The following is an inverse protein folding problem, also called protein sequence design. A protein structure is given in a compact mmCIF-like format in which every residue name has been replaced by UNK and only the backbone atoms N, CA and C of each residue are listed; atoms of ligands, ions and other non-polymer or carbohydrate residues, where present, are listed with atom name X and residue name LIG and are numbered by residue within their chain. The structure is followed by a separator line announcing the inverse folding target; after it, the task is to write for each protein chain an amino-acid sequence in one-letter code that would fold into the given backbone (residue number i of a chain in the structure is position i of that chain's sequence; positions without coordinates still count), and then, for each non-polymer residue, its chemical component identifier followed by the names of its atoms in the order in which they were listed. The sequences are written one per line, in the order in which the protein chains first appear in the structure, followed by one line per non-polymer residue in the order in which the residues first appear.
data_IF_490532637571
#
_entry.id   IF_490532637571
#
_cell.length_a   1.000
_cell.length_b   1.000
_cell.length_c   1.000
_cell.angle_alpha   90.00
_cell.angle_beta   90.00
_cell.angle_gamma   90.00
#
_symmetry.space_group_name_H-M   'P 1'
#
loop_
_entity.id
_entity.type
_entity.pdbx_description
1 polymer ?
#
# COMPACT_ATOMS: atom_id res chain seq x y z
N UNK A 1 53.16 -93.86 1.05
CA UNK A 1 51.31 -93.24 1.68
C UNK A 1 51.40 -92.33 0.44
N UNK A 2 49.82 -92.64 0.15
CA UNK A 2 48.53 -91.39 -0.67
C UNK A 2 47.96 -90.68 0.53
N UNK A 3 47.91 -89.67 0.13
CA UNK A 3 46.52 -88.61 0.14
C UNK A 3 47.01 -87.22 -0.49
N UNK A 4 46.12 -86.88 -1.07
CA UNK A 4 45.14 -85.69 -0.69
C UNK A 4 45.12 -84.83 0.01
N UNK A 5 44.58 -83.84 -0.19
CA UNK A 5 43.85 -82.37 -1.31
C UNK A 5 43.69 -81.05 -0.75
N UNK A 6 43.40 -80.31 -1.43
CA UNK A 6 43.02 -79.09 -1.24
C UNK A 6 43.11 -77.74 -0.42
N UNK A 7 43.16 -76.81 -0.62
CA UNK A 7 42.47 -75.51 0.03
C UNK A 7 43.03 -74.72 0.84
N UNK A 8 42.91 -73.27 0.74
CA UNK A 8 42.54 -71.76 1.22
C UNK A 8 43.39 -71.58 2.39
N UNK A 9 43.62 -70.39 1.83
CA UNK A 9 43.02 -69.24 3.20
C UNK A 9 44.29 -67.80 4.46
N UNK A 10 43.89 -66.82 3.93
CA UNK A 10 45.08 -65.89 4.51
C UNK A 10 46.04 -66.06 4.68
N UNK A 11 46.71 -64.44 4.83
CA UNK A 11 46.23 -63.04 4.65
C UNK A 11 46.30 -62.17 3.43
N UNK A 12 46.12 -60.94 3.43
CA UNK A 12 46.53 -59.48 4.65
C UNK A 12 45.55 -58.48 3.91
N UNK A 13 45.44 -57.12 4.40
CA UNK A 13 44.78 -55.95 3.70
C UNK A 13 45.75 -55.04 3.24
N UNK A 14 45.68 -53.86 2.14
CA UNK A 14 45.95 -52.35 2.76
C UNK A 14 44.52 -51.64 2.84
N UNK A 15 44.72 -50.60 3.32
CA UNK A 15 43.09 -49.88 3.77
C UNK A 15 43.47 -48.69 2.60
N UNK A 16 42.36 -49.01 1.15
CA UNK A 16 43.02 -47.82 0.52
C UNK A 16 41.69 -46.49 1.68
N UNK A 17 42.35 -45.77 1.96
CA UNK A 17 41.92 -44.70 2.31
C UNK A 17 41.48 -43.91 1.22
N UNK A 18 40.29 -43.62 0.63
CA UNK A 18 39.64 -42.89 -0.18
C UNK A 18 39.86 -41.53 0.42
N UNK A 19 40.47 -41.26 0.55
CA UNK A 19 40.43 -39.23 0.33
C UNK A 19 39.41 -38.44 -0.54
N UNK A 20 38.38 -39.16 0.01
CA UNK A 20 36.96 -37.95 -0.89
C UNK A 20 37.67 -36.25 -0.48
N UNK A 21 38.02 -36.23 -1.45
CA UNK A 21 37.86 -34.34 -1.20
C UNK A 21 36.63 -34.01 -1.72
N UNK A 22 36.27 -33.27 -0.45
CA UNK A 22 34.70 -32.65 -0.65
C UNK A 22 35.18 -31.48 -1.63
N UNK A 23 35.16 -31.12 -2.95
CA UNK A 23 34.83 -30.41 -3.41
C UNK A 23 33.36 -29.09 -2.63
N UNK A 24 33.51 -28.75 -1.64
CA UNK A 24 32.61 -27.92 -1.35
C UNK A 24 32.50 -26.90 -2.91
N UNK A 25 30.89 -27.14 -3.26
CA UNK A 25 30.75 -26.30 -4.27
C UNK A 25 30.11 -25.06 -3.58
N UNK A 26 31.43 -24.22 -3.62
CA UNK A 26 30.64 -22.81 -2.89
C UNK A 26 29.64 -23.07 -3.87
N UNK A 27 28.23 -23.14 -3.15
CA UNK A 27 27.09 -22.64 -3.78
C UNK A 27 27.17 -21.23 -3.53
N UNK A 28 27.54 -20.27 -5.48
CA UNK A 28 27.68 -19.20 -5.37
C UNK A 28 25.97 -18.83 -5.06
N UNK A 29 25.99 -17.93 -3.58
CA UNK A 29 25.17 -17.26 -3.39
C UNK A 29 25.03 -15.79 -4.64
N UNK A 30 24.23 -15.81 -4.98
CA UNK A 30 23.85 -14.80 -5.83
C UNK A 30 23.28 -14.40 -4.63
N UNK A 31 24.73 -12.78 -4.31
CA UNK A 31 24.39 -11.85 -3.44
C UNK A 31 23.80 -10.90 -4.40
N UNK A 32 22.28 -11.20 -4.13
CA UNK A 32 21.31 -10.31 -4.93
C UNK A 32 21.66 -8.75 -4.71
N UNK A 33 22.67 -8.14 -5.17
CA UNK A 33 23.13 -6.92 -5.25
C UNK A 33 21.88 -6.16 -4.62
N UNK A 34 21.66 -5.61 -3.45
CA UNK A 34 20.49 -4.77 -3.05
C UNK A 34 21.20 -3.51 -3.95
N UNK A 35 19.71 -3.56 -4.96
CA UNK A 35 20.66 -2.18 -6.15
C UNK A 35 20.27 -0.73 -5.44
N UNK A 36 20.91 -0.31 -4.96
CA UNK A 36 20.79 0.76 -4.21
C UNK A 36 20.22 1.81 -4.85
N UNK A 37 19.06 2.29 -4.97
CA UNK A 37 18.12 2.84 -5.44
C UNK A 37 19.33 3.98 -5.68
N UNK A 38 18.71 4.66 -6.70
CA UNK A 38 19.33 6.34 -6.91
C UNK A 38 18.09 7.34 -6.32
N UNK A 39 17.73 7.22 -5.00
CA UNK A 39 16.96 8.32 -4.69
C UNK A 39 16.45 9.48 -5.55
N UNK A 40 17.08 9.93 -6.52
CA UNK A 40 16.93 11.71 -7.39
C UNK A 40 15.75 10.42 -8.65
N UNK A 41 16.52 9.34 -9.24
CA UNK A 41 15.50 9.16 -10.22
C UNK A 41 14.12 8.59 -9.39
N UNK A 42 13.99 7.25 -8.17
CA UNK A 42 13.00 6.97 -7.22
C UNK A 42 11.92 8.59 -7.36
N UNK A 43 12.23 9.97 -7.04
CA UNK A 43 12.03 11.04 -6.64
C UNK A 43 11.22 11.03 -8.21
N UNK A 44 12.03 11.50 -9.22
CA UNK A 44 11.41 11.88 -10.45
C UNK A 44 10.49 10.54 -10.57
N UNK A 45 10.32 9.62 -10.86
CA UNK A 45 9.69 8.60 -10.96
C UNK A 45 8.18 8.49 -10.17
N UNK A 46 8.49 8.70 -9.43
CA UNK A 46 7.24 8.97 -8.00
C UNK A 46 6.49 10.51 -8.60
N UNK A 47 7.33 11.48 -9.00
CA UNK A 47 6.93 12.91 -9.71
C UNK A 47 5.96 12.44 -10.64
N UNK A 48 6.19 11.32 -11.82
CA UNK A 48 5.50 10.80 -13.01
C UNK A 48 4.45 10.17 -12.54
N UNK A 49 4.80 9.31 -11.81
CA UNK A 49 3.51 8.53 -11.20
C UNK A 49 2.25 9.54 -10.46
N UNK A 50 2.94 10.08 -9.73
CA UNK A 50 1.78 11.14 -8.74
C UNK A 50 1.05 12.29 -10.03
N UNK A 51 1.70 12.30 -11.10
CA UNK A 51 1.16 13.45 -12.28
C UNK A 51 0.43 12.54 -13.36
N UNK A 52 0.43 11.08 -13.10
CA UNK A 52 -0.65 10.77 -13.86
C UNK A 52 -1.94 10.28 -12.94
N UNK A 53 -1.87 10.06 -11.33
CA UNK A 53 -3.09 9.69 -10.90
C UNK A 53 -3.87 11.24 -10.79
N UNK A 54 -3.10 12.29 -10.43
CA UNK A 54 -3.49 13.63 -10.68
C UNK A 54 -3.89 13.85 -11.89
N UNK A 55 -3.79 13.59 -13.18
CA UNK A 55 -4.39 13.79 -14.66
C UNK A 55 -5.76 12.55 -14.68
N UNK A 56 -5.76 11.24 -13.80
CA UNK A 56 -6.77 10.65 -14.28
C UNK A 56 -7.71 10.80 -13.02
N UNK A 57 -7.47 11.40 -11.54
CA UNK A 57 -8.89 12.13 -11.13
C UNK A 57 -9.15 13.48 -12.12
N UNK A 58 -8.58 14.25 -12.99
CA UNK A 58 -9.20 15.00 -13.52
C UNK A 58 -9.71 14.50 -14.69
N UNK A 59 -9.51 13.91 -15.57
CA UNK A 59 -9.98 13.31 -16.79
C UNK A 59 -10.88 11.74 -16.78
N UNK A 60 -10.52 11.20 -15.86
CA UNK A 60 -11.38 9.72 -15.81
C UNK A 60 -11.22 8.81 -16.63
N UNK A 61 -10.43 9.22 -17.08
CA UNK A 61 -9.76 8.11 -18.58
C UNK A 61 -9.09 6.61 -18.16
N UNK A 62 -9.27 5.97 -17.26
CA UNK A 62 -8.81 4.78 -16.75
C UNK A 62 -10.35 3.55 -16.57
N UNK A 63 -10.28 2.47 -16.97
CA UNK A 63 -11.54 1.72 -15.90
C UNK A 63 -11.89 2.15 -13.96
N UNK A 64 -12.57 1.43 -13.86
CA UNK A 64 -12.81 1.49 -12.44
C UNK A 64 -11.14 1.01 -11.86
N UNK A 65 -11.33 -0.68 -12.34
CA UNK A 65 -9.83 -1.12 -11.84
C UNK A 65 -8.79 -0.13 -11.64
N UNK A 66 -8.30 0.09 -12.78
CA UNK A 66 -6.85 0.55 -13.34
C UNK A 66 -7.47 1.96 -12.30
N UNK A 67 -8.33 2.69 -12.14
CA UNK A 67 -8.56 3.42 -11.06
C UNK A 67 -8.33 3.39 -9.72
N UNK A 68 -9.14 2.09 -8.81
CA UNK A 68 -8.54 1.59 -7.81
C UNK A 68 -7.26 0.99 -7.66
N UNK A 69 -6.57 -0.10 -8.89
CA UNK A 69 -5.32 -0.46 -8.64
C UNK A 69 -4.09 0.97 -8.64
N UNK A 70 -4.46 1.95 -9.21
CA UNK A 70 -3.25 3.61 -8.97
C UNK A 70 -3.85 3.99 -8.00
N UNK A 71 -4.72 3.77 -7.11
CA UNK A 71 -4.62 4.26 -5.77
C UNK A 71 -3.88 2.95 -4.80
N UNK A 72 -4.04 2.23 -4.81
CA UNK A 72 -3.19 1.14 -4.51
C UNK A 72 -1.64 1.23 -4.60
N UNK A 73 -1.26 1.48 -5.54
CA UNK A 73 0.14 1.38 -6.11
C UNK A 73 0.95 2.83 -5.61
N UNK A 74 -0.32 3.71 -5.52
CA UNK A 74 0.32 5.17 -4.83
C UNK A 74 0.37 4.90 -3.73
N UNK A 75 -0.64 4.36 -2.28
CA UNK A 75 -0.38 4.26 -1.55
C UNK A 75 0.80 3.52 -0.96
N UNK A 76 1.17 2.11 -1.35
CA UNK A 76 2.11 1.29 -1.31
C UNK A 76 3.89 2.00 -1.30
N UNK A 77 4.10 2.50 -3.05
CA UNK A 77 4.65 3.84 -3.38
C UNK A 77 4.75 5.27 -1.89
N UNK A 78 3.67 5.68 -1.43
CA UNK A 78 3.88 6.39 -0.58
C UNK A 78 4.29 5.79 0.99
N UNK A 79 4.13 4.72 1.14
CA UNK A 79 4.68 4.16 2.52
C UNK A 79 5.73 3.46 2.44
N UNK A 80 6.70 3.13 1.39
CA UNK A 80 7.48 2.44 1.04
C UNK A 80 8.55 3.96 0.77
N UNK A 81 8.08 4.81 0.36
CA UNK A 81 9.33 6.10 -0.14
C UNK A 81 9.56 6.75 1.94
N UNK A 82 8.08 7.03 2.39
CA UNK A 82 8.48 7.76 3.51
C UNK A 82 8.99 6.92 4.32
N UNK A 83 9.87 5.45 4.22
CA UNK A 83 10.72 5.15 5.04
C UNK A 83 11.96 5.11 4.60
N UNK A 84 11.95 5.69 3.23
CA UNK A 84 13.56 6.09 2.54
C UNK A 84 13.37 7.36 2.85
N UNK A 85 12.62 8.53 2.78
CA UNK A 85 12.67 10.11 2.76
C UNK A 85 12.66 10.70 4.41
N UNK A 86 12.35 10.35 5.37
CA UNK A 86 12.04 9.89 6.80
C UNK A 86 11.77 11.53 7.02
N UNK A 87 13.07 12.60 6.63
CA UNK A 87 13.31 13.62 7.29
C UNK A 87 12.65 15.37 6.53
N UNK A 88 11.68 15.27 5.51
CA UNK A 88 11.52 15.80 4.66
C UNK A 88 9.87 15.84 4.17
N UNK A 89 8.98 16.70 4.12
CA UNK A 89 7.94 16.66 3.31
C UNK A 89 8.15 16.31 1.63
N UNK A 90 8.80 15.66 1.49
CA UNK A 90 9.22 15.41 -0.17
C UNK A 90 7.81 14.85 -0.86
N UNK A 91 7.25 13.68 -0.29
CA UNK A 91 6.30 13.58 -1.46
C UNK A 91 5.17 13.89 -1.19
N UNK A 92 5.22 14.76 -0.47
CA UNK A 92 3.90 15.95 -0.04
C UNK A 92 3.76 17.20 -1.24
N UNK A 93 5.83 17.72 -1.59
CA UNK A 93 5.90 18.66 -2.29
C UNK A 93 5.85 17.98 -3.99
N UNK A 94 6.29 16.38 -3.87
CA UNK A 94 6.12 16.01 -5.05
C UNK A 94 4.70 16.09 -5.69
N UNK A 95 3.69 15.76 -4.95
CA UNK A 95 2.19 15.55 -5.02
C UNK A 95 1.59 17.09 -5.40
N UNK A 96 2.16 17.80 -4.91
CA UNK A 96 1.68 19.42 -5.11
C UNK A 96 2.46 19.59 -6.59
N UNK A 97 3.04 19.44 -6.99
CA UNK A 97 4.11 20.09 -8.56
C UNK A 97 3.24 19.20 -9.09
N UNK A 98 3.19 17.74 -9.06
CA UNK A 98 2.39 16.94 -9.78
C UNK A 98 0.85 17.17 -9.69
N UNK A 99 -0.02 17.33 -9.47
CA UNK A 99 -0.94 18.47 -9.62
C UNK A 99 -1.40 19.45 -10.32
N UNK A 100 -0.32 20.20 -9.94
CA UNK A 100 -0.48 21.74 -10.90
C UNK A 100 0.51 21.17 -12.54
N UNK A 101 1.33 20.08 -12.41
CA UNK A 101 1.88 19.41 -13.86
C UNK A 101 1.18 18.71 -14.47
N UNK A 102 -0.23 18.69 -13.97
CA UNK A 102 -1.24 17.64 -14.29
C UNK A 102 -2.55 18.81 -14.76
N UNK A 103 -2.32 19.59 -14.88
CA UNK A 103 -3.35 20.65 -15.09
C UNK A 103 -2.81 22.09 -16.37
N UNK A 104 -1.29 21.67 -16.79
CA UNK A 104 -0.48 22.30 -17.95
C UNK A 104 -1.29 21.90 -19.20
N UNK A 105 -1.36 22.88 -19.72
CA UNK A 105 -2.12 22.76 -21.41
C UNK A 105 -1.97 21.97 -22.45
N UNK A 106 -0.43 20.95 -22.14
CA UNK A 106 -0.23 19.44 -22.94
C UNK A 106 -0.98 18.55 -23.06
N UNK A 107 -1.91 18.69 -21.68
CA UNK A 107 -2.97 17.45 -21.23
C UNK A 107 -4.49 17.64 -21.21
N UNK A 108 -4.77 17.45 -22.74
CA UNK A 108 -5.80 17.91 -23.27
C UNK A 108 -7.59 17.28 -22.54
N UNK A 109 -7.19 15.62 -21.58
CA UNK A 109 -7.95 14.48 -21.37
C UNK A 109 -8.24 13.45 -23.03
N UNK A 110 -7.43 13.97 -23.72
CA UNK A 110 -7.14 13.02 -24.99
C UNK A 110 -6.37 11.67 -24.96
N UNK A 111 -6.58 10.86 -26.09
CA UNK A 111 -5.26 9.95 -25.95
C UNK A 111 -3.67 10.23 -25.43
N UNK A 112 -3.19 10.90 -25.46
CA UNK A 112 -2.02 11.55 -25.39
C UNK A 112 -1.94 12.02 -23.88
N UNK A 113 -3.13 11.88 -23.43
CA UNK A 113 -3.22 12.07 -21.75
C UNK A 113 -3.06 10.47 -21.03
N UNK A 114 -4.44 9.74 -21.63
CA UNK A 114 -4.44 8.29 -21.48
C UNK A 114 -3.59 7.32 -21.61
N UNK A 115 -2.35 7.69 -22.25
CA UNK A 115 -1.63 6.85 -22.77
C UNK A 115 -0.52 7.34 -21.78
N UNK A 116 -0.16 8.34 -20.95
CA UNK A 116 0.51 9.14 -20.35
C UNK A 116 0.52 8.36 -18.53
N UNK A 117 -1.28 8.27 -18.71
CA UNK A 117 -1.88 8.06 -17.04
C UNK A 117 -1.46 6.02 -17.31
N UNK A 118 -1.59 5.51 -18.39
CA UNK A 118 -1.04 4.05 -18.48
C UNK A 118 0.61 4.34 -18.28
N UNK A 119 1.21 4.43 -18.93
CA UNK A 119 2.56 4.31 -18.87
C UNK A 119 3.13 4.65 -17.01
N UNK A 120 2.25 5.80 -16.91
CA UNK A 120 2.73 6.00 -15.49
C UNK A 120 1.87 5.18 -13.95
N UNK A 121 1.25 4.65 -14.73
CA UNK A 121 0.52 3.24 -14.10
C UNK A 121 1.23 2.07 -14.02
N UNK A 122 1.70 1.76 -15.67
CA UNK A 122 3.30 0.49 -15.49
C UNK A 122 4.05 0.99 -14.61
N UNK A 123 4.64 2.10 -14.81
CA UNK A 123 5.93 2.68 -13.86
C UNK A 123 5.46 2.48 -12.00
N UNK A 124 3.96 2.99 -11.80
CA UNK A 124 3.80 2.90 -10.26
C UNK A 124 3.74 0.70 -10.28
N UNK A 125 3.23 0.16 -11.03
CA UNK A 125 3.55 -1.19 -10.80
C UNK A 125 4.73 -1.89 -10.50
N UNK A 126 5.68 -1.24 -11.75
CA UNK A 126 6.86 -2.01 -12.06
C UNK A 126 8.13 -1.19 -10.69
N UNK A 127 7.90 0.45 -10.33
CA UNK A 127 8.26 0.21 -8.50
C UNK A 127 7.29 0.01 -7.44
N UNK A 128 6.68 -0.07 -7.77
CA UNK A 128 6.10 -0.97 -6.56
C UNK A 128 6.44 -2.20 -6.33
N UNK A 129 6.25 -2.97 -7.18
CA UNK A 129 7.09 -4.40 -7.56
C UNK A 129 8.22 -4.02 -6.70
N UNK A 130 9.45 -3.35 -7.27
CA UNK A 130 11.13 -2.90 -6.91
C UNK A 130 11.27 -2.58 -5.32
N UNK A 131 9.92 -2.26 -4.91
CA UNK A 131 10.20 -1.77 -3.23
C UNK A 131 9.68 -2.59 -2.44
N UNK A 132 8.70 -3.45 -2.99
CA UNK A 132 7.68 -4.02 -1.64
C UNK A 132 7.71 -5.86 -2.29
N UNK A 133 8.01 -5.94 -3.59
CA UNK A 133 7.94 -7.50 -3.59
C UNK A 133 6.51 -7.69 -4.52
N UNK A 134 5.41 -7.05 -3.92
CA UNK A 134 3.94 -7.13 -4.28
C UNK A 134 3.18 -6.30 -5.63
N UNK A 135 2.31 -7.32 -5.97
CA UNK A 135 1.18 -6.79 -7.31
C UNK A 135 0.21 -6.60 -6.76
N UNK A 136 -0.82 -5.91 -7.69
CA UNK A 136 -1.99 -5.55 -7.36
C UNK A 136 -2.82 -7.00 -7.55
N UNK A 137 -3.54 -7.37 -7.10
CA UNK A 137 -4.99 -8.45 -6.66
C UNK A 137 -6.36 -7.68 -6.63
N UNK A 138 -7.11 -8.05 -7.57
CA UNK A 138 -8.24 -7.29 -7.55
C UNK A 138 -9.02 -7.93 -6.38
N UNK A 139 -9.77 -7.00 -6.37
CA UNK A 139 -10.81 -7.35 -4.61
C UNK A 139 -10.03 -7.97 -3.37
N UNK A 140 -9.01 -8.03 -3.46
CA UNK A 140 -8.09 -8.63 -2.56
C UNK A 140 -7.03 -7.23 -1.76
N UNK A 141 -6.34 -6.74 -2.75
CA UNK A 141 -5.60 -5.86 -2.41
C UNK A 141 -6.04 -3.97 -2.10
N UNK A 142 -6.90 -3.57 -3.22
CA UNK A 142 -7.48 -2.73 -2.84
C UNK A 142 -8.78 -3.41 -1.84
N UNK A 143 -9.19 -4.01 -1.67
CA UNK A 143 -10.34 -4.75 -0.69
C UNK A 143 -9.47 -4.40 1.06
N UNK A 144 -8.36 -4.94 1.15
CA UNK A 144 -7.62 -4.47 2.19
C UNK A 144 -7.11 -3.21 2.62
N UNK A 145 -6.81 -2.74 1.28
CA UNK A 145 -6.55 -1.54 1.71
C UNK A 145 -7.60 -0.22 1.87
N UNK A 146 -8.99 -0.36 1.26
CA UNK A 146 -9.79 0.26 1.88
C UNK A 146 -10.39 -0.24 3.31
N UNK A 147 -10.18 -1.33 3.83
CA UNK A 147 -10.39 -1.61 5.19
C UNK A 147 -9.40 -1.18 5.92
N UNK A 148 -8.17 -1.02 5.81
CA UNK A 148 -7.49 -0.08 6.58
C UNK A 148 -7.59 1.27 6.30
N UNK A 149 -8.32 2.04 5.73
CA UNK A 149 -8.60 3.41 5.47
C UNK A 149 -9.42 3.43 6.12
N UNK A 150 -10.54 2.84 5.93
CA UNK A 150 -11.86 3.18 6.61
C UNK A 150 -11.97 2.95 7.82
N UNK A 151 -10.84 1.92 8.58
CA UNK A 151 -10.67 1.81 9.84
C UNK A 151 -10.28 3.28 10.83
N UNK A 152 -9.32 4.11 10.16
CA UNK A 152 -8.55 5.27 10.73
C UNK A 152 -9.59 6.07 10.66
N UNK A 153 -10.20 6.24 9.57
CA UNK A 153 -11.59 6.72 10.01
C UNK A 153 -12.49 6.81 11.14
N UNK A 154 -12.96 5.58 11.25
CA UNK A 154 -14.15 4.95 12.32
C UNK A 154 -13.45 4.94 13.82
N UNK A 155 -11.85 4.82 13.85
CA UNK A 155 -11.25 5.62 14.97
C UNK A 155 -11.86 6.37 15.21
N UNK A 156 -10.88 7.37 14.59
CA UNK A 156 -11.38 8.72 14.17
C UNK A 156 -12.46 9.74 14.63
N UNK A 157 -13.77 8.88 14.22
CA UNK A 157 -15.02 9.60 14.47
C UNK A 157 -15.07 8.83 15.79
N UNK A 158 -14.97 8.33 16.24
CA UNK A 158 -14.99 7.62 17.77
C UNK A 158 -14.50 8.27 18.64
N UNK A 159 -13.03 8.41 18.80
CA UNK A 159 -12.45 9.69 19.45
C UNK A 159 -12.96 10.76 19.55
N UNK A 160 -13.36 11.81 17.99
CA UNK A 160 -13.97 12.57 18.37
C UNK A 160 -15.54 12.50 18.92
N UNK A 161 -16.47 12.07 18.77
CA UNK A 161 -17.79 11.41 19.65
C UNK A 161 -17.61 12.16 21.51
N UNK A 162 -16.22 11.70 22.00
CA UNK A 162 -15.57 11.61 23.26
C UNK A 162 -14.82 13.00 23.04
N UNK A 163 -13.74 13.38 22.42
CA UNK A 163 -13.18 14.74 22.45
C UNK A 163 -13.67 15.97 21.84
N UNK A 164 -14.03 16.25 20.90
CA UNK A 164 -14.92 17.28 20.13
C UNK A 164 -13.61 17.97 19.82
N UNK A 165 -12.78 17.25 18.89
CA UNK A 165 -11.41 17.91 19.04
C UNK A 165 -12.08 18.91 17.32
N UNK A 166 -12.87 18.51 16.41
CA UNK A 166 -13.63 19.10 15.34
C UNK A 166 -14.33 20.23 15.30
N UNK A 167 -14.45 21.22 14.91
CA UNK A 167 -15.57 22.07 14.33
C UNK A 167 -17.14 21.17 14.14
N UNK A 168 -18.28 21.99 14.42
CA UNK A 168 -19.10 20.90 14.16
C UNK A 168 -19.14 20.41 12.66
N UNK A 169 -18.82 21.27 11.51
CA UNK A 169 -18.86 21.45 10.33
C UNK A 169 -17.70 20.09 9.77
N UNK A 170 -16.98 19.64 10.46
CA UNK A 170 -15.90 19.43 9.81
C UNK A 170 -16.10 17.43 10.92
N UNK A 171 -16.75 17.52 12.24
CA UNK A 171 -17.40 16.43 12.91
C UNK A 171 -18.17 15.87 11.83
N UNK A 172 -19.37 16.43 11.12
CA UNK A 172 -20.57 16.50 10.58
C UNK A 172 -19.65 15.74 9.20
N UNK A 173 -18.71 16.23 8.45
CA UNK A 173 -18.03 15.87 7.56
C UNK A 173 -17.22 14.15 8.11
N UNK A 174 -16.67 14.41 8.96
CA UNK A 174 -16.07 12.49 9.56
C UNK A 174 -17.22 12.00 9.75
N UNK A 175 -18.48 12.35 10.58
CA UNK A 175 -19.77 11.38 10.64
C UNK A 175 -20.32 11.36 9.24
N UNK A 176 -20.71 11.72 8.77
CA UNK A 176 -21.57 11.69 7.49
C UNK A 176 -20.54 10.90 6.56
N UNK A 177 -19.42 11.19 6.57
CA UNK A 177 -18.42 10.81 5.28
C UNK A 177 -17.54 9.07 5.63
N UNK A 178 -17.48 8.97 6.98
CA UNK A 178 -17.94 7.50 7.38
C UNK A 178 -18.65 6.29 7.27
N UNK A 179 -20.09 6.91 7.27
CA UNK A 179 -21.03 6.00 6.73
C UNK A 179 -21.21 6.19 5.68
N UNK A 180 -21.14 6.93 4.60
CA UNK A 180 -21.27 6.75 3.06
C UNK A 180 -19.94 6.12 2.92
N UNK A 181 -18.81 5.82 3.06
CA UNK A 181 -17.80 4.83 2.57
C UNK A 181 -18.30 3.73 2.91
N UNK A 182 -18.45 3.61 4.45
CA UNK A 182 -18.92 2.28 4.91
C UNK A 182 -20.29 1.68 3.91
N UNK A 183 -20.98 2.05 3.79
CA UNK A 183 -22.33 1.66 2.59
C UNK A 183 -21.63 1.64 1.09
N UNK A 184 -20.36 2.12 0.81
CA UNK A 184 -20.28 2.37 -0.48
C UNK A 184 -19.31 0.91 -0.28
N UNK A 185 -18.14 0.51 0.43
CA UNK A 185 -17.46 -0.68 0.13
C UNK A 185 -18.03 -1.36 0.73
N UNK A 186 -19.41 -1.78 1.59
CA UNK A 186 -20.43 -2.77 1.10
C UNK A 186 -20.80 -3.17 0.11
N UNK A 187 -20.92 -2.13 -0.45
CA UNK A 187 -21.66 -2.88 -2.38
C UNK A 187 -20.94 -2.74 -3.02
N UNK A 188 -19.47 -2.60 -2.59
CA UNK A 188 -18.13 -2.91 -3.35
C UNK A 188 -17.83 -4.57 -3.50
N UNK A 189 -17.79 -4.96 -1.97
CA UNK A 189 -17.37 -6.42 -1.88
C UNK A 189 -18.66 -7.18 -0.82
N UNK A 190 -19.73 -7.58 -1.23
CA UNK A 190 -20.58 -7.54 -0.52
C UNK A 190 -20.41 -8.80 0.48
N UNK A 191 -20.05 -9.60 -0.01
CA UNK A 191 -19.82 -11.40 0.10
C UNK A 191 -18.38 -11.20 1.09
N UNK A 192 -17.60 -10.62 1.12
CA UNK A 192 -16.14 -9.85 2.05
C UNK A 192 -16.07 -9.06 3.04
N UNK A 193 -17.15 -7.96 2.70
CA UNK A 193 -16.68 -6.51 4.02
C UNK A 193 -16.89 -7.03 5.27
N UNK A 194 -16.39 -6.89 6.01
CA UNK A 194 -16.30 -7.45 7.27
C UNK A 194 -16.81 -6.01 8.35
N UNK A 195 -17.67 -5.16 8.33
CA UNK A 195 -17.90 -3.80 9.33
C UNK A 195 -17.82 -4.24 10.77
N UNK A 196 -17.62 -5.34 10.76
CA UNK A 196 -17.94 -5.68 12.62
C UNK A 196 -16.34 -5.18 13.03
N UNK A 197 -15.27 -5.47 12.52
CA UNK A 197 -14.22 -5.12 12.90
C UNK A 197 -14.06 -3.41 12.86
N UNK A 198 -14.36 -2.57 11.84
CA UNK A 198 -14.68 -1.40 11.90
C UNK A 198 -15.23 -0.95 12.78
N UNK A 199 -16.54 -1.38 13.16
CA UNK A 199 -17.73 -0.91 14.40
C UNK A 199 -16.79 -1.29 15.63
N UNK A 200 -16.29 -2.34 15.53
CA UNK A 200 -15.31 -2.47 16.93
C UNK A 200 -14.36 -1.61 17.25
N UNK A 201 -14.00 -1.21 16.21
CA UNK A 201 -12.71 -0.37 16.37
C UNK A 201 -13.48 1.62 16.93
N UNK A 202 -14.35 1.93 16.20
CA UNK A 202 -15.38 3.20 16.44
C UNK A 202 -15.93 2.70 17.84
N UNK A 203 -16.51 1.66 18.45
CA UNK A 203 -16.82 1.48 19.62
C UNK A 203 -15.97 1.42 20.61
N UNK A 204 -14.84 1.10 20.48
CA UNK A 204 -13.96 1.26 21.11
C UNK A 204 -12.86 2.56 21.10
N UNK A 205 -12.70 3.28 20.27
CA UNK A 205 -12.54 4.83 20.75
C UNK A 205 -13.82 5.74 20.97
N UNK A 206 -14.75 5.45 20.90
CA UNK A 206 -15.56 6.00 22.07
C UNK A 206 -15.77 5.66 23.28
N UNK A 207 -15.24 4.55 23.70
CA UNK A 207 -15.68 4.40 25.04
C UNK A 207 -13.83 4.98 25.65
N UNK A 208 -13.27 5.48 25.09
CA UNK A 208 -11.88 5.49 25.68
C UNK A 208 -12.17 7.29 26.64
N UNK A 209 -11.78 6.91 27.94
CA UNK A 209 -11.46 7.79 29.10
C UNK A 209 -11.35 9.28 28.60
N UNK A 210 -12.57 10.20 29.00
CA UNK A 210 -12.12 11.74 28.52
C UNK A 210 -10.97 12.18 28.59
N UNK A 211 -10.31 11.82 29.99
CA UNK A 211 -8.69 12.50 30.21
C UNK A 211 -7.51 11.76 29.59
N UNK A 212 -7.63 10.41 28.45
CA UNK A 212 -7.04 10.52 27.03
C UNK A 212 -6.90 11.52 25.97
N UNK A 213 -8.45 12.60 25.92
CA UNK A 213 -8.19 13.98 25.04
C UNK A 213 -7.30 14.56 24.94
N UNK A 214 -6.45 14.85 24.46
CA UNK A 214 -5.04 15.35 24.14
C UNK A 214 -4.64 15.51 22.43
N UNK A 215 -3.09 16.11 22.54
CA UNK A 215 -2.75 16.64 20.87
C UNK A 215 -2.63 15.18 20.04
N UNK A 216 -2.28 14.24 20.77
CA UNK A 216 -2.16 13.10 19.96
C UNK A 216 -3.42 12.38 19.23
N UNK A 217 -4.55 12.46 20.13
CA UNK A 217 -6.29 12.44 19.81
C UNK A 217 -6.76 13.51 18.80
N UNK A 218 -6.02 14.58 19.12
CA UNK A 218 -6.66 15.46 17.89
C UNK A 218 -5.87 15.23 16.59
N UNK A 219 -4.96 15.06 16.63
CA UNK A 219 -3.82 14.88 15.12
C UNK A 219 -4.46 13.69 14.70
N UNK A 220 -5.02 12.39 15.15
CA UNK A 220 -5.72 11.16 14.82
C UNK A 220 -7.08 11.51 14.09
N UNK A 221 -7.47 12.54 14.88
CA UNK A 221 -8.68 13.05 14.64
C UNK A 221 -9.06 13.97 13.39
N UNK A 222 -8.14 14.75 13.09
CA UNK A 222 -7.63 15.69 12.30
C UNK A 222 -7.30 14.74 10.64
N UNK A 223 -6.56 13.62 11.02
CA UNK A 223 -5.85 12.38 9.70
C UNK A 223 -6.88 11.99 9.44
N UNK A 224 -8.00 11.04 10.13
CA UNK A 224 -8.91 10.64 9.60
C UNK A 224 -10.36 11.75 8.83
N UNK A 225 -10.57 12.83 9.06
CA UNK A 225 -11.33 13.97 8.62
C UNK A 225 -10.45 14.55 7.53
N UNK A 226 -9.33 14.50 7.11
CA UNK A 226 -8.17 14.64 6.09
C UNK A 226 -8.75 13.30 4.79
N UNK A 227 -8.16 12.11 5.39
CA UNK A 227 -8.53 10.96 4.99
C UNK A 227 -9.50 10.59 4.50
N UNK A 228 -10.89 10.94 5.52
CA UNK A 228 -12.55 10.72 4.94
C UNK A 228 -12.79 12.06 3.48
N UNK A 229 -12.26 13.23 3.79
CA UNK A 229 -12.34 14.21 2.41
C UNK A 229 -11.49 13.41 1.12
N UNK A 230 -10.26 12.78 1.41
CA UNK A 230 -9.61 12.16 0.07
C UNK A 230 -11.05 11.24 -0.41
N UNK A 231 -11.27 10.14 0.60
CA UNK A 231 -11.76 8.75 -0.02
C UNK A 231 -13.26 9.55 -0.39
N UNK A 232 -14.02 10.32 -0.15
CA UNK A 232 -15.16 10.52 -0.58
C UNK A 232 -14.70 11.02 -1.68
N UNK A 233 -13.95 11.46 -2.25
CA UNK A 233 -13.35 12.38 -3.71
C UNK A 233 -13.55 10.94 -4.81
N UNK A 234 -12.31 10.01 -4.13
CA UNK A 234 -12.52 8.65 -4.78
C UNK A 234 -13.33 7.94 -4.95
N UNK A 235 -14.34 7.54 -4.18
CA UNK A 235 -15.51 6.81 -4.38
C UNK A 235 -16.53 7.84 -5.11
N UNK A 236 -16.39 9.32 -5.51
CA UNK A 236 -16.86 10.09 -6.24
C UNK A 236 -18.26 10.72 -5.22
N UNK A 237 -18.31 10.30 -3.92
CA UNK A 237 -19.26 10.86 -3.22
C UNK A 237 -19.52 12.39 -2.74
N UNK A 238 -20.43 12.75 -2.33
CA UNK A 238 -20.49 14.25 -1.84
C UNK A 238 -20.73 14.28 -0.43
N UNK A 239 -20.58 14.71 0.14
CA UNK A 239 -21.05 15.29 1.91
C UNK A 239 -22.70 15.19 1.47
N UNK A 240 -23.31 15.21 1.83
CA UNK A 240 -25.15 15.40 1.83
C UNK A 240 -25.22 16.91 2.43
N UNK A 241 -25.66 17.84 1.22
CA UNK A 241 -25.37 19.21 2.20
C UNK A 241 -26.93 18.98 3.04
N UNK A 242 -26.78 19.39 4.46
CA UNK A 242 -28.66 19.79 4.64
C UNK A 242 -28.53 20.97 4.04
N UNK A 243 -30.15 20.59 3.49
CA UNK A 243 -30.98 21.58 2.77
C UNK A 243 -30.87 23.01 3.20
N UNK A 244 -30.49 24.33 2.86
CA UNK A 244 -30.54 25.59 3.75
C UNK A 244 -31.72 25.90 4.30
#
# INVERSE_FOLDING_TARGET
MKSTVTLLKKALVPVCTVLCVVTTQTSTSYAEQEKQLDSNEVITEYGKIATGLALEERCLLLSPEETREYYWQQYMLDYSLNKIFTNAPVLNMIRGTAYQTSRDERFKCDQKSQDFIQRSLQKARDLTQQLTGQTFELNVSDKKFDEERIDIIAVAAGTNAVCNHLLPEYEEQLRVGYKALSDALQARYPDAFDTSSIDASYKKASSQDKNSCGEATKQQTLQGWQLTRMLMKQFRLAFASKEP
#
